data_IF_948724570713
#
_entry.id   IF_948724570713
#
_cell.length_a   1.000
_cell.length_b   1.000
_cell.length_c   1.000
_cell.angle_alpha   90.00
_cell.angle_beta   90.00
_cell.angle_gamma   90.00
#
_symmetry.space_group_name_H-M   'P 1'
#
loop_
_entity.id
_entity.type
_entity.pdbx_description
1 polymer ?
#
# COMPACT_ATOMS: atom_id res chain seq x y z
N UNK A 1 -1.76 -20.28 33.55
CA UNK A 1 -1.68 -18.87 33.16
C UNK A 1 -0.70 -18.75 34.41
N UNK A 2 0.59 -18.35 34.32
CA UNK A 2 1.44 -18.35 35.94
C UNK A 2 1.62 -17.20 36.01
N UNK A 3 0.79 -16.42 37.21
CA UNK A 3 1.16 -15.37 37.75
C UNK A 3 2.66 -15.05 37.93
N UNK A 4 3.49 -14.51 37.30
CA UNK A 4 4.79 -14.27 37.33
C UNK A 4 4.94 -12.13 36.77
N UNK A 5 5.73 -11.73 37.24
CA UNK A 5 6.07 -10.17 37.21
C UNK A 5 7.45 -10.81 36.67
N UNK A 6 7.66 -9.73 35.76
CA UNK A 6 9.18 -9.62 34.91
C UNK A 6 9.47 -8.24 35.62
N UNK A 7 10.73 -7.69 36.03
CA UNK A 7 11.52 -6.62 36.27
C UNK A 7 12.69 -6.42 35.48
N UNK A 8 12.54 -5.22 35.03
CA UNK A 8 13.95 -5.09 34.01
C UNK A 8 14.77 -3.90 34.77
N UNK A 9 15.93 -4.21 34.98
CA UNK A 9 16.50 -3.17 35.66
C UNK A 9 17.95 -2.87 34.62
N UNK A 10 18.13 -1.57 34.93
CA UNK A 10 18.78 -1.16 33.42
C UNK A 10 19.71 0.30 34.54
N UNK A 11 21.21 0.00 34.17
CA UNK A 11 21.66 0.82 34.83
C UNK A 11 21.94 1.75 33.62
N UNK A 12 21.35 3.47 34.47
CA UNK A 12 21.37 4.67 33.74
C UNK A 12 23.20 5.31 33.54
N UNK A 13 23.81 5.09 32.66
CA UNK A 13 24.87 5.78 32.38
C UNK A 13 25.17 7.30 32.00
N UNK A 14 26.14 8.02 32.52
CA UNK A 14 25.76 9.29 32.16
C UNK A 14 25.82 9.65 30.28
N UNK A 15 26.15 8.76 29.55
CA UNK A 15 26.31 8.78 28.37
C UNK A 15 24.88 8.90 27.84
N UNK A 16 23.88 7.94 28.56
CA UNK A 16 22.54 7.84 27.74
C UNK A 16 21.59 8.83 28.09
N UNK A 17 22.10 9.83 29.50
CA UNK A 17 21.34 10.72 29.58
C UNK A 17 21.39 12.25 28.40
N UNK A 18 22.44 12.05 27.52
CA UNK A 18 22.73 13.23 26.62
C UNK A 18 21.79 13.43 25.39
N UNK A 19 20.89 12.96 25.32
CA UNK A 19 19.87 12.94 24.06
C UNK A 19 18.19 13.37 25.33
N UNK A 20 18.42 14.89 24.87
CA UNK A 20 17.00 15.77 26.17
C UNK A 20 15.87 16.14 24.73
N UNK A 21 15.33 15.01 24.02
CA UNK A 21 14.03 15.41 23.50
C UNK A 21 13.10 16.50 24.12
N UNK A 22 12.84 17.11 24.02
CA UNK A 22 11.87 18.68 24.64
C UNK A 22 10.43 18.40 24.07
N UNK A 23 9.12 18.84 24.85
CA UNK A 23 7.69 19.02 24.66
C UNK A 23 7.49 19.42 22.41
N UNK A 24 8.47 20.52 23.14
CA UNK A 24 8.68 21.84 21.90
C UNK A 24 8.97 20.88 20.67
N UNK A 25 10.30 19.99 20.71
CA UNK A 25 10.59 19.20 19.11
C UNK A 25 9.42 18.24 19.03
N UNK A 26 8.40 17.59 20.20
CA UNK A 26 7.22 16.73 19.80
C UNK A 26 6.15 17.84 19.45
N UNK A 27 6.06 18.79 19.85
CA UNK A 27 5.48 19.70 18.70
C UNK A 27 5.57 20.09 17.75
N UNK A 28 6.92 20.40 17.32
CA UNK A 28 6.90 21.17 16.08
C UNK A 28 6.82 19.74 15.28
N UNK A 29 7.60 18.82 15.64
CA UNK A 29 7.59 17.79 14.66
C UNK A 29 6.30 17.37 14.16
N UNK A 30 5.19 16.93 15.31
CA UNK A 30 3.83 16.57 15.14
C UNK A 30 2.82 17.66 13.56
N UNK A 31 3.16 19.11 14.35
CA UNK A 31 2.96 20.29 13.36
C UNK A 31 3.45 19.87 12.28
N UNK A 32 4.63 19.50 11.66
CA UNK A 32 5.23 19.19 10.29
C UNK A 32 4.46 18.07 9.76
N UNK A 33 4.19 17.24 10.30
CA UNK A 33 4.07 15.94 9.76
C UNK A 33 2.26 16.69 9.27
N UNK A 34 1.57 16.99 10.10
CA UNK A 34 0.06 17.41 9.56
C UNK A 34 -0.05 18.34 8.93
N UNK A 35 0.88 19.14 8.76
CA UNK A 35 0.85 19.98 7.35
C UNK A 35 1.30 19.51 6.42
N UNK A 36 1.60 18.31 5.64
CA UNK A 36 2.08 17.91 5.02
C UNK A 36 0.90 17.11 3.93
N UNK A 37 0.49 16.88 2.34
CA UNK A 37 -0.36 16.94 1.31
C UNK A 37 -0.25 15.20 0.91
N UNK A 38 0.64 14.50 1.01
CA UNK A 38 1.13 13.58 0.64
C UNK A 38 1.70 12.50 1.43
N UNK A 39 1.68 11.22 1.06
CA UNK A 39 2.20 10.34 2.33
C UNK A 39 3.74 10.14 1.71
N UNK A 40 4.66 10.61 0.37
CA UNK A 40 5.69 10.59 0.31
C UNK A 40 6.18 12.15 1.11
N UNK A 41 5.79 12.96 0.74
CA UNK A 41 5.95 14.24 1.83
C UNK A 41 5.90 14.09 3.44
N UNK A 42 5.14 13.22 3.51
CA UNK A 42 4.83 12.59 5.18
C UNK A 42 6.19 11.87 5.38
N UNK A 43 6.84 10.96 4.82
CA UNK A 43 7.45 10.24 4.92
C UNK A 43 9.06 10.75 4.96
N UNK A 44 9.38 11.70 4.05
CA UNK A 44 10.62 12.37 3.81
C UNK A 44 10.44 13.35 5.00
N UNK A 45 9.39 13.86 5.45
CA UNK A 45 9.60 14.77 6.94
C UNK A 45 9.62 14.21 8.06
N UNK A 46 8.78 12.75 8.38
CA UNK A 46 9.47 12.14 9.52
C UNK A 46 10.56 11.56 9.65
N UNK A 47 11.22 10.91 8.03
CA UNK A 47 12.62 10.79 8.07
C UNK A 47 13.92 11.52 8.77
N UNK A 48 13.28 13.01 8.51
CA UNK A 48 14.16 13.92 8.73
C UNK A 48 14.17 14.46 9.90
N UNK A 49 12.62 14.62 10.59
CA UNK A 49 12.54 14.73 12.22
C UNK A 49 13.17 13.99 13.17
N UNK A 50 13.19 12.75 12.67
CA UNK A 50 13.55 11.65 13.61
C UNK A 50 14.74 11.64 13.51
N UNK A 51 15.54 11.40 12.49
CA UNK A 51 17.03 11.64 12.50
C UNK A 51 17.01 12.71 13.32
N UNK A 52 16.85 14.25 12.92
CA UNK A 52 17.47 15.34 14.01
C UNK A 52 16.95 15.11 15.08
N UNK A 53 16.31 14.24 15.49
CA UNK A 53 16.06 14.17 17.11
C UNK A 53 16.99 12.92 17.85
N UNK A 54 17.17 11.85 17.24
CA UNK A 54 17.88 10.68 17.52
C UNK A 54 19.58 10.08 17.03
N UNK A 55 19.43 11.35 16.21
CA UNK A 55 21.36 11.31 15.73
C UNK A 55 21.46 10.03 14.99
N UNK A 56 20.38 9.10 14.51
CA UNK A 56 20.57 7.96 13.78
C UNK A 56 21.63 8.13 12.63
N UNK A 57 22.20 7.10 11.86
CA UNK A 57 23.24 7.63 10.70
C UNK A 57 22.03 7.26 9.26
N UNK A 58 20.89 6.84 9.79
CA UNK A 58 19.83 6.55 8.91
C UNK A 58 18.67 6.28 9.56
N UNK A 59 17.74 7.18 8.79
CA UNK A 59 16.15 6.99 8.82
C UNK A 59 15.61 7.01 8.18
N UNK A 60 14.85 5.77 7.94
CA UNK A 60 13.53 5.32 6.43
C UNK A 60 12.06 5.20 7.09
N UNK A 61 11.50 5.10 6.51
CA UNK A 61 9.99 5.18 5.99
C UNK A 61 10.29 3.71 5.20
N UNK A 62 9.88 2.39 5.90
CA UNK A 62 9.44 1.65 5.09
C UNK A 62 8.04 1.29 4.93
N UNK A 63 7.24 1.12 3.78
CA UNK A 63 6.01 0.90 3.56
C UNK A 63 5.79 -0.34 2.73
N UNK A 64 5.10 -1.45 3.86
CA UNK A 64 5.07 -2.65 3.20
C UNK A 64 3.22 -2.57 2.19
N UNK A 65 3.57 -3.34 0.85
CA UNK A 65 2.79 -3.84 0.12
C UNK A 65 2.21 -5.03 -0.14
N UNK A 66 1.02 -5.30 -0.74
CA UNK A 66 -0.05 -6.13 -0.30
C UNK A 66 0.43 -7.41 -0.17
N UNK A 67 1.68 -7.85 -1.06
CA UNK A 67 2.71 -9.52 -1.09
C UNK A 67 3.37 -9.60 0.10
N UNK A 68 3.42 -8.26 0.95
CA UNK A 68 3.85 -8.33 2.34
C UNK A 68 5.65 -7.71 2.01
N UNK A 69 5.78 -7.86 0.44
CA UNK A 69 7.26 -6.91 0.22
C UNK A 69 6.92 -5.72 0.98
N UNK A 70 8.06 -4.71 0.65
CA UNK A 70 8.22 -3.55 1.39
C UNK A 70 9.19 -1.97 0.33
N UNK A 71 8.69 -1.09 0.47
CA UNK A 71 9.61 -0.02 -0.36
C UNK A 71 9.90 0.71 0.42
N UNK A 72 10.91 1.34 0.41
CA UNK A 72 11.60 2.89 1.30
C UNK A 72 11.13 3.77 0.35
N UNK A 73 9.94 4.60 1.45
CA UNK A 73 9.66 5.91 0.22
C UNK A 73 10.23 7.55 1.05
N UNK A 74 10.70 6.81 2.55
CA UNK A 74 11.11 8.20 2.63
C UNK A 74 12.60 7.81 3.11
N UNK A 75 13.92 8.64 3.58
CA UNK A 75 14.93 8.30 3.94
C UNK A 75 15.59 9.47 4.20
N UNK A 76 16.35 9.46 5.11
CA UNK A 76 17.07 10.99 6.14
C UNK A 76 18.24 10.21 6.62
N UNK A 77 19.74 10.42 6.38
CA UNK A 77 20.91 9.91 5.90
C UNK A 77 21.83 11.27 6.46
N UNK A 78 23.06 10.43 7.30
CA UNK A 78 24.31 11.14 7.34
C UNK A 78 25.00 11.27 6.16
N UNK A 79 25.68 12.57 5.68
CA UNK A 79 26.40 12.95 4.53
C UNK A 79 27.39 11.82 4.26
N UNK A 80 28.00 11.36 5.19
CA UNK A 80 28.82 10.30 5.03
C UNK A 80 28.49 8.81 4.29
N UNK A 81 27.15 8.49 4.34
CA UNK A 81 26.87 7.26 3.77
C UNK A 81 26.43 7.71 2.39
N UNK A 82 27.39 6.93 1.43
CA UNK A 82 26.58 7.16 -0.14
C UNK A 82 25.79 6.55 -0.52
N UNK A 83 25.74 5.15 -0.18
CA UNK A 83 24.21 4.45 -0.80
C UNK A 83 23.08 5.02 -0.25
N UNK A 84 21.93 4.92 -1.42
CA UNK A 84 20.58 5.20 -0.32
C UNK A 84 19.66 4.28 -1.24
N UNK A 85 18.62 3.95 0.11
CA UNK A 85 17.96 3.02 0.47
C UNK A 85 16.36 3.54 -0.63
N UNK A 86 16.43 4.83 -0.43
CA UNK A 86 15.36 5.42 -1.23
C UNK A 86 14.51 4.72 -2.38
N UNK A 87 13.31 3.94 -2.70
CA UNK A 87 12.66 4.14 -3.66
C UNK A 87 13.13 2.31 -3.99
N UNK A 88 13.78 1.62 -2.98
CA UNK A 88 14.26 0.48 -3.35
C UNK A 88 13.91 -0.82 -2.36
N UNK A 89 13.09 -1.67 -2.92
CA UNK A 89 11.66 -2.98 -2.65
C UNK A 89 12.66 -3.84 -1.67
N UNK A 90 12.32 -4.41 -0.92
CA UNK A 90 12.50 -5.68 0.00
C UNK A 90 11.69 -6.80 0.31
N UNK A 91 11.93 -7.62 -0.24
CA UNK A 91 11.56 -9.15 -0.20
C UNK A 91 10.64 -8.79 1.23
N UNK A 92 9.24 -9.76 0.99
CA UNK A 92 9.08 -10.43 2.55
C UNK A 92 9.00 -10.64 3.57
N UNK A 93 10.52 -11.69 3.00
CA UNK A 93 11.59 -12.54 3.47
C UNK A 93 12.14 -11.52 4.48
N UNK A 94 12.13 -10.45 3.69
CA UNK A 94 13.21 -9.86 5.39
C UNK A 94 12.98 -9.93 6.60
N UNK A 95 11.54 -9.87 5.93
CA UNK A 95 10.44 -9.18 7.84
C UNK A 95 9.40 -10.38 7.63
N UNK A 96 9.42 -11.37 8.26
CA UNK A 96 8.73 -12.23 8.10
C UNK A 96 7.90 -12.46 8.89
N UNK A 97 6.61 -13.30 8.68
CA UNK A 97 4.78 -12.80 9.54
C UNK A 97 4.93 -13.28 10.89
N UNK A 98 5.90 -13.80 11.61
CA UNK A 98 6.18 -13.85 13.07
C UNK A 98 6.84 -12.33 13.30
N UNK A 99 7.50 -12.03 12.67
CA UNK A 99 8.21 -10.57 13.09
C UNK A 99 7.31 -9.28 12.84
N UNK A 100 6.18 -10.19 12.07
CA UNK A 100 5.25 -8.78 11.24
C UNK A 100 4.08 -8.30 12.24
N UNK A 101 3.77 -9.53 13.34
CA UNK A 101 3.07 -9.92 14.39
C UNK A 101 3.56 -9.11 15.62
N UNK A 102 4.80 -9.28 15.98
CA UNK A 102 5.43 -8.87 17.31
C UNK A 102 5.32 -7.25 16.90
N UNK A 103 5.80 -6.61 15.54
CA UNK A 103 5.35 -5.26 15.63
C UNK A 103 3.94 -4.49 15.90
N UNK A 104 3.10 -5.41 15.99
CA UNK A 104 1.91 -4.86 16.46
C UNK A 104 1.84 -5.03 17.66
N UNK A 105 2.44 -6.11 18.39
CA UNK A 105 2.05 -6.23 19.79
C UNK A 105 3.57 -4.76 20.63
N UNK A 106 4.16 -4.97 20.31
CA UNK A 106 5.84 -3.83 20.35
C UNK A 106 5.79 -3.11 19.50
N UNK A 107 5.15 -1.74 19.60
CA UNK A 107 5.42 -0.77 18.67
C UNK A 107 6.65 -0.15 18.19
N UNK A 108 7.51 -0.35 19.51
CA UNK A 108 8.54 0.24 19.46
C UNK A 108 10.15 -0.80 19.76
N UNK A 109 10.98 -1.55 18.60
CA UNK A 109 11.97 -2.27 18.91
C UNK A 109 13.15 -1.37 18.80
N UNK A 110 13.97 -1.42 20.07
CA UNK A 110 15.56 -1.06 20.07
C UNK A 110 16.57 -2.06 20.55
N UNK A 111 17.74 -1.80 19.50
CA UNK A 111 18.72 -2.68 19.83
C UNK A 111 20.03 -2.05 19.56
N UNK A 112 20.19 -1.45 20.70
CA UNK A 112 21.47 -0.64 20.82
C UNK A 112 23.37 -1.12 20.32
N UNK A 113 23.03 -2.61 20.48
CA UNK A 113 24.24 -2.99 20.26
C UNK A 113 23.90 -4.66 19.88
N UNK A 114 23.86 -4.86 18.17
CA UNK A 114 23.91 -6.43 17.70
C UNK A 114 25.04 -7.30 18.24
N UNK A 115 25.96 -7.04 18.73
CA UNK A 115 27.42 -7.56 19.08
C UNK A 115 27.09 -8.07 20.91
N UNK A 116 26.23 -7.12 20.82
CA UNK A 116 25.74 -7.93 22.68
C UNK A 116 25.51 -9.07 22.68
N UNK A 117 26.11 -10.09 23.46
CA UNK A 117 25.95 -11.64 24.22
C UNK A 117 24.38 -11.77 24.90
N UNK A 118 23.42 -12.52 24.46
CA UNK A 118 22.13 -12.51 25.25
C UNK A 118 22.73 -13.55 26.51
N UNK A 119 22.30 -13.31 27.67
CA UNK A 119 22.57 -13.69 29.03
C UNK A 119 20.98 -14.55 29.11
N UNK A 120 21.58 -16.20 29.47
CA UNK A 120 20.26 -17.10 29.44
C UNK A 120 19.50 -16.88 31.20
N UNK A 121 18.45 -16.93 31.30
CA UNK A 121 17.73 -17.29 32.26
C UNK A 121 18.19 -18.43 33.12
N UNK A 122 18.36 -17.87 34.52
CA UNK A 122 18.98 -19.06 35.39
C UNK A 122 17.85 -19.47 36.89
N UNK A 123 16.93 -20.34 36.79
CA UNK A 123 17.21 -21.69 35.88
C UNK A 123 16.50 -21.17 34.58
N UNK A 124 17.02 -22.31 33.74
CA UNK A 124 16.50 -22.03 32.10
C UNK A 124 14.67 -22.41 32.34
N UNK A 125 14.06 -21.40 31.96
CA UNK A 125 12.32 -21.37 32.48
C UNK A 125 11.74 -20.75 31.12
N UNK A 126 10.96 -21.28 30.42
CA UNK A 126 9.84 -20.84 28.92
C UNK A 126 9.14 -19.40 29.75
N UNK A 127 9.80 -18.52 29.46
CA UNK A 127 8.82 -17.59 29.76
C UNK A 127 8.62 -16.43 28.29
N UNK A 128 8.38 -15.86 27.96
CA UNK A 128 7.33 -14.70 26.78
C UNK A 128 7.93 -13.34 27.17
N UNK A 129 9.25 -13.15 26.43
CA UNK A 129 9.90 -12.04 26.87
C UNK A 129 9.66 -10.81 26.01
N UNK A 130 8.48 -11.30 24.99
CA UNK A 130 7.84 -10.18 23.94
C UNK A 130 7.74 -8.91 24.54
N UNK A 131 7.05 -8.58 26.17
CA UNK A 131 6.52 -7.31 25.92
C UNK A 131 8.15 -6.68 26.87
N UNK A 132 9.12 -7.01 27.12
CA UNK A 132 10.47 -6.72 27.71
C UNK A 132 11.25 -5.90 26.44
N UNK A 133 12.16 -4.71 26.81
CA UNK A 133 13.09 -4.20 26.36
C UNK A 133 14.36 -4.80 26.03
N UNK A 134 14.60 -5.53 27.42
CA UNK A 134 15.71 -6.17 27.03
C UNK A 134 16.20 -7.91 26.34
N UNK A 135 15.14 -8.26 25.87
CA UNK A 135 14.99 -9.19 25.43
C UNK A 135 16.14 -9.50 24.35
N UNK A 136 16.08 -10.45 24.36
CA UNK A 136 17.33 -10.52 22.68
C UNK A 136 17.06 -10.66 21.63
N UNK A 137 17.69 -10.72 21.22
CA UNK A 137 17.36 -10.71 19.80
C UNK A 137 18.00 -11.91 18.71
N UNK A 138 16.86 -12.37 17.92
CA UNK A 138 17.43 -13.81 17.09
C UNK A 138 18.79 -13.57 16.25
N UNK A 139 19.33 -14.77 16.41
CA UNK A 139 20.60 -14.78 15.26
C UNK A 139 20.57 -14.58 13.83
N UNK A 140 19.29 -15.22 13.03
CA UNK A 140 18.88 -14.50 11.75
C UNK A 140 19.25 -12.83 11.45
N UNK A 141 18.12 -12.16 12.61
CA UNK A 141 18.13 -10.67 12.79
C UNK A 141 19.42 -10.13 12.63
N UNK A 142 20.19 -10.58 13.55
CA UNK A 142 20.96 -9.73 13.84
C UNK A 142 22.28 -10.18 13.03
N UNK A 143 22.66 -11.76 12.37
CA UNK A 143 23.31 -11.61 11.03
C UNK A 143 22.73 -10.54 9.47
N UNK A 144 21.40 -10.13 9.41
CA UNK A 144 21.09 -9.06 8.78
C UNK A 144 21.26 -8.03 9.06
N UNK A 145 20.95 -7.74 10.24
CA UNK A 145 21.72 -6.19 10.30
C UNK A 145 23.64 -6.12 10.40
N UNK A 146 24.22 -7.26 10.68
CA UNK A 146 26.04 -7.03 10.25
C UNK A 146 26.09 -7.03 8.88
N UNK A 147 25.20 -7.74 7.81
CA UNK A 147 25.30 -7.48 6.30
C UNK A 147 24.88 -6.00 6.15
N UNK A 148 24.29 -5.13 7.07
CA UNK A 148 23.76 -3.84 5.94
C UNK A 148 24.80 -3.40 6.72
N UNK A 149 25.98 -3.83 7.59
CA UNK A 149 26.90 -2.82 8.58
C UNK A 149 26.39 -2.31 9.92
N UNK A 150 24.82 -2.41 10.12
CA UNK A 150 24.55 -1.86 11.00
C UNK A 150 24.65 -2.29 12.62
N UNK A 151 25.09 -1.74 13.25
CA UNK A 151 25.40 -1.85 15.00
C UNK A 151 24.30 -1.19 15.31
N UNK A 152 23.71 -0.64 15.82
CA UNK A 152 22.62 0.07 16.38
C UNK A 152 21.56 0.00 15.96
N UNK A 153 20.13 -0.10 16.25
CA UNK A 153 18.71 -0.81 15.26
C UNK A 153 17.81 -0.30 16.27
N UNK A 154 16.42 0.79 15.76
CA UNK A 154 15.30 1.25 16.32
C UNK A 154 14.77 1.02 15.38
N UNK A 155 12.91 0.06 15.49
CA UNK A 155 12.23 0.56 15.03
C UNK A 155 11.21 0.65 15.37
N UNK A 156 10.15 1.42 14.99
CA UNK A 156 8.56 2.00 15.33
C UNK A 156 7.94 1.29 13.87
N UNK A 157 6.51 0.69 14.57
CA UNK A 157 5.95 0.07 13.84
C UNK A 157 4.85 1.81 13.51
N UNK A 158 4.02 1.71 12.40
CA UNK A 158 3.27 2.32 11.60
C UNK A 158 2.01 1.77 10.98
N UNK A 159 0.61 1.78 11.76
CA UNK A 159 -0.27 1.14 11.54
C UNK A 159 -1.94 1.73 11.09
N UNK A 160 -2.50 0.74 10.32
CA UNK A 160 -3.45 1.86 9.65
C UNK A 160 -4.78 0.72 10.31
N UNK A 161 -6.07 1.53 10.12
CA UNK A 161 -7.32 0.32 9.71
C UNK A 161 -7.58 -1.18 9.31
N UNK A 162 -6.10 -1.81 7.99
CA UNK A 162 -6.14 -2.72 7.99
C UNK A 162 -4.71 -3.47 8.89
N UNK A 163 -4.00 -3.05 9.54
CA UNK A 163 -2.97 -3.25 10.29
C UNK A 163 -1.66 -2.72 10.15
N UNK A 164 -0.55 -3.62 10.44
CA UNK A 164 1.04 -3.17 10.00
C UNK A 164 0.71 -2.49 8.61
N UNK A 165 0.96 -1.19 8.64
CA UNK A 165 1.18 -0.45 6.90
C UNK A 165 2.33 -0.37 6.75
N UNK A 166 3.37 0.23 7.73
CA UNK A 166 5.26 0.23 7.48
C UNK A 166 5.83 0.10 8.71
N UNK A 167 6.98 0.90 8.64
CA UNK A 167 8.13 0.94 9.78
C UNK A 167 8.80 1.58 10.09
N UNK A 168 9.09 2.90 11.05
CA UNK A 168 10.78 4.01 10.78
C UNK A 168 11.39 3.14 11.21
N UNK A 169 12.15 2.86 10.39
CA UNK A 169 13.26 2.03 10.66
C UNK A 169 14.76 3.02 10.64
N UNK A 170 15.16 2.72 11.44
CA UNK A 170 16.37 3.65 12.61
C UNK A 170 17.43 3.04 12.12
N UNK A 171 18.90 2.69 11.61
CA UNK A 171 20.30 2.15 12.17
C UNK A 171 21.13 3.25 12.04
N UNK A 172 22.34 3.13 13.02
CA UNK A 172 23.28 3.42 13.22
C UNK A 172 24.77 2.22 12.70
N UNK A 173 25.79 2.87 12.53
CA UNK A 173 27.32 2.16 12.25
C UNK A 173 28.07 1.84 13.74
N UNK A 174 27.46 2.21 14.76
CA UNK A 174 27.96 2.25 15.86
C UNK A 174 27.01 1.93 16.88
N UNK A 175 27.52 1.19 17.85
CA UNK A 175 26.01 1.19 18.99
C UNK A 175 25.80 2.45 19.73
N UNK A 176 24.21 2.13 20.27
CA UNK A 176 23.54 3.76 20.09
C UNK A 176 22.85 3.22 21.35
N UNK A 177 22.89 3.81 22.45
CA UNK A 177 21.72 3.94 23.78
C UNK A 177 21.07 4.49 23.97
N UNK A 178 20.29 4.57 24.69
CA UNK A 178 19.00 5.43 25.13
C UNK A 178 18.34 5.36 26.56
N UNK A 179 18.34 5.97 27.14
CA UNK A 179 17.43 5.80 28.38
C UNK A 179 16.21 5.60 28.56
N UNK A 180 15.78 4.86 29.64
CA UNK A 180 14.19 4.52 29.46
C UNK A 180 13.38 5.59 29.54
N UNK A 181 13.56 6.54 29.82
CA UNK A 181 13.33 8.26 29.54
C UNK A 181 12.98 8.63 28.06
N UNK A 182 14.15 8.64 27.24
CA UNK A 182 14.39 8.50 26.12
C UNK A 182 13.47 7.72 24.74
N UNK A 183 13.42 6.47 25.24
CA UNK A 183 12.66 5.33 24.48
C UNK A 183 11.07 5.78 24.73
N UNK A 184 10.56 6.22 26.16
CA UNK A 184 9.24 6.30 26.18
C UNK A 184 9.27 7.65 25.58
N UNK A 185 10.00 8.69 25.71
CA UNK A 185 9.64 9.32 24.55
C UNK A 185 9.68 9.24 23.22
N UNK A 186 10.59 8.38 22.71
CA UNK A 186 10.45 8.36 21.21
C UNK A 186 9.16 7.27 21.01
N UNK A 187 8.73 6.19 22.15
CA UNK A 187 7.77 5.83 21.72
C UNK A 187 6.31 6.77 21.57
N UNK A 188 6.23 7.82 22.11
CA UNK A 188 5.32 8.86 22.00
C UNK A 188 5.18 9.55 20.65
N UNK A 189 6.60 10.00 20.76
CA UNK A 189 6.67 10.55 19.20
C UNK A 189 6.67 9.65 18.07
N UNK A 190 6.57 8.45 18.12
CA UNK A 190 6.24 7.05 16.86
C UNK A 190 4.43 7.25 16.95
N UNK A 191 3.67 7.21 18.30
CA UNK A 191 2.13 7.30 18.33
C UNK A 191 1.67 8.27 17.78
N UNK A 192 2.60 9.73 17.50
CA UNK A 192 1.81 11.25 17.44
C UNK A 192 2.59 10.69 15.73
N UNK A 193 3.42 10.18 15.07
CA UNK A 193 3.50 10.23 13.79
C UNK A 193 2.67 9.20 13.32
N UNK A 194 1.96 7.68 13.79
CA UNK A 194 0.83 7.11 13.18
C UNK A 194 -0.29 7.76 13.41
N UNK A 195 -0.65 8.73 14.49
CA UNK A 195 -1.47 9.57 14.42
C UNK A 195 -1.90 10.22 13.35
N UNK A 196 -0.94 11.28 12.56
CA UNK A 196 -0.50 11.86 11.51
C UNK A 196 -0.63 11.22 9.99
N UNK A 197 -0.38 9.73 10.11
CA UNK A 197 -0.59 9.09 8.93
C UNK A 197 -1.71 8.69 8.81
N UNK A 198 -2.80 8.38 9.92
CA UNK A 198 -4.20 8.36 9.53
C UNK A 198 -5.12 9.20 9.01
N UNK A 199 -4.40 10.70 10.08
CA UNK A 199 -5.40 11.79 9.66
C UNK A 199 -5.21 11.96 8.00
N UNK A 200 -3.38 11.83 7.91
CA UNK A 200 -3.41 12.33 6.24
C UNK A 200 -4.01 11.29 5.02
N UNK A 201 -4.09 9.88 5.51
CA UNK A 201 -4.74 9.15 4.90
C UNK A 201 -6.36 9.40 4.97
N UNK A 202 -6.88 9.53 5.75
CA UNK A 202 -8.55 9.76 5.70
C UNK A 202 -8.46 11.16 5.04
N UNK A 203 -7.59 12.26 5.20
CA UNK A 203 -7.68 13.42 3.93
C UNK A 203 -8.15 13.04 2.73
N UNK A 204 -6.55 12.37 2.48
CA UNK A 204 -7.32 12.02 1.05
C UNK A 204 -8.23 10.97 0.48
N UNK A 205 -9.16 9.85 1.32
CA UNK A 205 -9.53 8.71 1.20
C UNK A 205 -10.85 10.42 0.89
N UNK A 206 -11.08 11.55 2.03
CA UNK A 206 -12.44 11.94 1.74
C UNK A 206 -12.43 12.70 0.21
N UNK A 207 -11.03 13.79 -0.17
CA UNK A 207 -10.89 14.04 -1.33
C UNK A 207 -11.70 13.52 -2.28
N UNK A 208 -10.83 12.67 -2.05
CA UNK A 208 -11.18 11.41 -3.35
C UNK A 208 -13.06 11.05 -3.38
N UNK A 209 -13.41 10.98 -2.31
CA UNK A 209 -14.89 10.78 -2.07
C UNK A 209 -15.89 11.77 -2.74
N UNK A 210 -15.52 13.19 -2.41
CA UNK A 210 -16.07 14.29 -2.43
C UNK A 210 -15.68 14.36 -4.11
N UNK A 211 -14.84 14.25 -4.52
CA UNK A 211 -14.74 14.53 -6.24
C UNK A 211 -15.83 13.44 -6.78
N UNK A 212 -15.42 12.15 -6.23
CA UNK A 212 -16.22 10.95 -7.16
C UNK A 212 -17.75 11.64 -6.47
N UNK A 213 -18.31 12.07 -5.67
CA UNK A 213 -19.62 12.67 -5.27
C UNK A 213 -20.08 13.25 -6.13
N UNK A 214 -19.41 14.81 -6.19
CA UNK A 214 -19.60 15.74 -7.33
C UNK A 214 -19.51 15.50 -8.86
N UNK A 215 -18.95 14.46 -8.85
CA UNK A 215 -18.87 13.65 -10.54
C UNK A 215 -20.49 12.98 -10.56
N UNK A 216 -21.04 12.26 -10.01
CA UNK A 216 -22.15 10.97 -9.85
C UNK A 216 -22.96 12.18 -10.10
N UNK A 217 -22.92 13.28 -8.83
CA UNK A 217 -24.24 14.29 -9.29
C UNK A 217 -24.08 15.15 -10.06
N UNK A 218 -23.36 15.54 -11.02
CA UNK A 218 -23.47 15.84 -12.40
C UNK A 218 -23.87 14.89 -13.84
N UNK A 219 -23.28 13.72 -13.41
CA UNK A 219 -23.96 12.85 -13.97
C UNK A 219 -25.37 12.39 -13.94
N UNK A 220 -26.11 12.25 -12.14
CA UNK A 220 -27.00 12.11 -12.21
C UNK A 220 -27.98 13.24 -12.65
N UNK A 221 -27.94 14.74 -12.17
CA UNK A 221 -28.67 16.03 -12.91
C UNK A 221 -28.66 15.94 -14.62
N UNK A 222 -28.17 15.70 -15.34
CA UNK A 222 -27.69 15.55 -16.66
C UNK A 222 -29.06 13.87 -17.23
N UNK A 223 -29.20 13.12 -16.28
CA UNK A 223 -29.82 11.78 -16.96
C UNK A 223 -31.22 12.14 -17.38
N UNK A 224 -31.86 13.27 -16.98
CA UNK A 224 -33.36 14.17 -16.85
C UNK A 224 -33.74 14.75 -18.15
N UNK A 225 -33.17 14.75 -19.64
CA UNK A 225 -34.12 15.33 -20.65
C UNK A 225 -34.84 13.83 -21.25
N UNK A 226 -35.75 14.30 -21.78
CA UNK A 226 -36.84 13.62 -22.45
C UNK A 226 -36.50 12.72 -23.58
N UNK A 227 -35.28 13.45 -24.66
CA UNK A 227 -34.51 13.47 -25.73
C UNK A 227 -33.23 12.75 -26.09
N UNK A 228 -32.64 12.22 -24.36
CA UNK A 228 -31.31 12.11 -24.57
C UNK A 228 -31.11 10.48 -23.90
N UNK A 229 -30.62 9.26 -24.92
CA UNK A 229 -30.23 8.18 -24.35
C UNK A 229 -29.24 8.00 -23.18
N UNK A 230 -29.20 6.95 -22.15
CA UNK A 230 -28.41 7.04 -21.24
C UNK A 230 -26.94 6.82 -21.64
N UNK A 231 -26.78 6.62 -22.86
CA UNK A 231 -25.22 6.36 -23.87
C UNK A 231 -24.81 8.17 -24.39
N UNK A 232 -25.49 8.81 -24.68
CA UNK A 232 -25.26 9.97 -25.23
C UNK A 232 -24.98 10.79 -23.69
N UNK A 233 -25.26 10.44 -23.09
CA UNK A 233 -24.98 10.92 -21.60
C UNK A 233 -23.75 10.82 -21.42
N UNK A 234 -23.32 9.65 -20.65
CA UNK A 234 -21.85 8.92 -20.19
C UNK A 234 -21.07 9.06 -21.44
N UNK A 235 -21.23 9.22 -22.92
CA UNK A 235 -20.37 9.66 -24.14
C UNK A 235 -19.79 11.29 -23.36
N UNK A 236 -20.53 12.17 -23.18
CA UNK A 236 -20.41 13.59 -22.71
C UNK A 236 -19.69 13.47 -21.48
N UNK A 237 -19.65 12.72 -20.73
CA UNK A 237 -18.46 12.49 -19.06
C UNK A 237 -17.43 11.87 -19.60
N UNK A 238 -17.07 11.51 -20.83
CA UNK A 238 -15.92 10.09 -21.10
C UNK A 238 -15.03 10.96 -20.66
N UNK A 239 -14.26 11.98 -20.66
CA UNK A 239 -12.87 12.67 -20.29
C UNK A 239 -13.13 12.43 -18.72
N UNK A 240 -14.02 12.86 -17.77
CA UNK A 240 -14.40 12.91 -16.39
C UNK A 240 -13.94 11.84 -16.15
N UNK A 241 -14.88 10.57 -16.72
CA UNK A 241 -14.52 9.23 -16.44
C UNK A 241 -13.37 8.69 -16.32
N UNK A 242 -12.19 8.90 -17.60
CA UNK A 242 -10.66 8.85 -17.75
C UNK A 242 -10.39 9.37 -16.36
N UNK A 243 -10.14 10.54 -16.48
CA UNK A 243 -9.63 11.41 -15.05
C UNK A 243 -9.59 10.60 -13.45
N UNK A 244 -11.11 10.46 -13.17
CA UNK A 244 -11.44 9.78 -11.93
C UNK A 244 -10.76 8.50 -11.46
N UNK A 245 -10.94 7.58 -13.05
CA UNK A 245 -10.42 6.17 -12.73
C UNK A 245 -9.09 6.33 -13.43
N UNK A 246 -8.35 7.15 -13.38
CA UNK A 246 -7.08 7.29 -14.10
C UNK A 246 -6.43 6.29 -15.56
N UNK A 247 -7.60 6.04 -16.08
CA UNK A 247 -7.82 5.11 -17.35
C UNK A 247 -6.71 5.75 -18.45
N UNK A 248 -6.38 4.95 -19.21
CA UNK A 248 -5.94 5.34 -20.35
C UNK A 248 -6.60 5.03 -21.57
N UNK A 249 -7.98 4.31 -21.70
CA UNK A 249 -9.08 3.89 -22.56
C UNK A 249 -10.15 3.90 -21.65
N UNK A 250 -11.50 4.12 -21.98
CA UNK A 250 -12.46 4.21 -21.98
C UNK A 250 -13.69 3.19 -23.12
N UNK A 251 -14.20 2.58 -22.89
CA UNK A 251 -15.34 1.71 -23.82
C UNK A 251 -16.59 1.80 -23.53
N UNK A 252 -17.64 2.04 -23.78
CA UNK A 252 -19.01 2.26 -23.15
C UNK A 252 -19.88 1.41 -24.23
N UNK A 253 -20.59 -0.06 -23.90
CA UNK A 253 -21.33 -1.02 -24.70
C UNK A 253 -22.61 -1.00 -24.38
N UNK A 254 -23.94 -0.73 -25.27
CA UNK A 254 -25.11 -1.23 -25.12
C UNK A 254 -25.55 -2.09 -26.08
N UNK A 255 -25.41 -3.53 -25.59
CA UNK A 255 -25.95 -4.19 -26.46
C UNK A 255 -24.58 -4.68 -27.01
N UNK A 256 -24.97 -4.81 -28.07
CA UNK A 256 -23.69 -5.11 -29.21
C UNK A 256 -22.96 -3.72 -29.86
N UNK A 257 -23.41 -2.58 -29.93
CA UNK A 257 -23.09 -1.22 -29.89
C UNK A 257 -21.77 -0.85 -28.76
N UNK A 258 -20.54 -0.61 -28.83
CA UNK A 258 -19.44 -0.19 -27.97
C UNK A 258 -19.02 1.33 -28.97
N UNK A 259 -18.42 2.01 -27.78
CA UNK A 259 -17.92 3.08 -28.39
C UNK A 259 -16.96 3.56 -27.71
N UNK A 260 -15.74 3.42 -28.11
CA UNK A 260 -14.30 4.03 -27.56
C UNK A 260 -13.80 5.16 -27.88
N UNK A 261 -12.96 5.36 -26.71
CA UNK A 261 -12.49 6.64 -26.21
C UNK A 261 -10.72 6.46 -25.57
N UNK A 262 -10.06 7.17 -26.15
CA UNK A 262 -8.66 6.86 -25.73
C UNK A 262 -7.82 5.63 -26.29
N UNK A 263 -7.19 5.01 -25.63
CA UNK A 263 -6.64 3.59 -25.67
C UNK A 263 -7.30 2.46 -25.61
N UNK A 264 -7.94 1.56 -26.49
CA UNK A 264 -8.50 0.75 -26.16
C UNK A 264 -8.80 -0.39 -27.06
N UNK A 265 -9.19 -1.70 -27.13
CA UNK A 265 -8.65 -2.65 -27.87
C UNK A 265 -9.86 -2.39 -29.19
N UNK A 266 -9.76 -3.28 -30.15
CA UNK A 266 -10.45 -2.99 -31.66
C UNK A 266 -11.70 -3.39 -31.20
N UNK A 267 -12.95 -3.01 -31.37
CA UNK A 267 -14.43 -3.59 -31.43
C UNK A 267 -14.54 -4.68 -31.74
N UNK A 268 -14.24 -5.36 -32.58
CA UNK A 268 -14.01 -6.86 -32.38
C UNK A 268 -13.63 -7.53 -30.85
N UNK A 269 -12.58 -7.01 -30.42
CA UNK A 269 -11.77 -7.82 -29.64
C UNK A 269 -12.25 -7.45 -28.14
N UNK A 270 -13.17 -5.81 -28.20
CA UNK A 270 -14.41 -5.81 -26.96
C UNK A 270 -15.21 -6.73 -27.09
N UNK A 271 -16.18 -6.63 -28.34
CA UNK A 271 -17.00 -7.79 -27.93
C UNK A 271 -17.18 -9.03 -27.60
N UNK A 272 -15.55 -9.75 -28.35
CA UNK A 272 -14.95 -11.18 -27.46
C UNK A 272 -15.22 -10.98 -26.56
N UNK A 273 -14.29 -9.84 -25.79
CA UNK A 273 -14.24 -9.60 -24.81
C UNK A 273 -15.66 -9.86 -23.26
N UNK A 274 -16.39 -8.95 -23.85
CA UNK A 274 -17.50 -8.97 -23.55
C UNK A 274 -18.57 -10.67 -23.53
N UNK A 275 -18.63 -11.07 -24.54
CA UNK A 275 -19.35 -12.20 -24.41
C UNK A 275 -18.76 -13.59 -23.86
N UNK A 276 -17.18 -13.24 -24.41
CA UNK A 276 -16.38 -14.88 -23.35
C UNK A 276 -16.28 -14.41 -22.23
N UNK A 277 -16.59 -13.65 -21.75
CA UNK A 277 -15.81 -13.37 -20.29
C UNK A 277 -16.45 -12.75 -19.19
N UNK A 278 -17.08 -11.53 -19.66
CA UNK A 278 -17.77 -10.67 -18.36
C UNK A 278 -19.23 -11.07 -18.71
N UNK A 279 -20.27 -11.47 -19.74
CA UNK A 279 -21.16 -12.07 -19.58
C UNK A 279 -21.65 -13.35 -18.59
N UNK A 280 -20.74 -14.00 -18.73
CA UNK A 280 -20.40 -15.35 -18.46
C UNK A 280 -20.35 -15.30 -17.09
N UNK A 281 -19.42 -14.01 -16.24
CA UNK A 281 -19.02 -13.89 -14.81
C UNK A 281 -20.06 -13.48 -14.32
N UNK A 282 -21.32 -12.71 -14.56
CA UNK A 282 -22.28 -12.22 -13.98
C UNK A 282 -21.72 -11.26 -12.59
N UNK A 283 -20.51 -10.93 -12.75
CA UNK A 283 -20.05 -9.76 -11.89
C UNK A 283 -20.52 -8.24 -12.53
N UNK A 284 -20.60 -7.72 -11.00
CA UNK A 284 -21.18 -6.19 -11.17
C UNK A 284 -19.78 -5.43 -11.29
N UNK A 285 -19.00 -5.51 -11.04
CA UNK A 285 -17.79 -4.60 -11.05
C UNK A 285 -16.35 -6.18 -10.90
N UNK A 286 -15.59 -5.78 -12.00
CA UNK A 286 -14.21 -6.69 -12.36
C UNK A 286 -13.38 -6.20 -12.00
N UNK A 287 -12.13 -6.47 -11.97
CA UNK A 287 -11.14 -5.80 -11.61
C UNK A 287 -10.13 -6.02 -11.82
N UNK A 288 -9.03 -6.28 -12.81
CA UNK A 288 -7.35 -7.20 -12.84
C UNK A 288 -6.39 -5.74 -13.79
N UNK A 289 -5.18 -6.22 -12.91
CA UNK A 289 -4.22 -5.23 -13.20
C UNK A 289 -3.32 -6.34 -14.12
N UNK A 290 -3.51 -7.68 -14.36
CA UNK A 290 -2.89 -8.15 -15.07
C UNK A 290 -3.69 -8.96 -16.30
N UNK A 291 -3.89 -8.39 -17.07
CA UNK A 291 -5.12 -8.47 -18.02
C UNK A 291 -5.03 -9.88 -19.17
N UNK A 292 -3.66 -9.70 -19.41
CA UNK A 292 -3.27 -11.22 -20.01
C UNK A 292 -3.70 -12.65 -18.99
N UNK A 293 -3.36 -12.03 -17.64
CA UNK A 293 -3.72 -13.46 -16.63
C UNK A 293 -5.10 -13.96 -16.76
N UNK A 294 -5.75 -12.66 -16.98
CA UNK A 294 -7.17 -13.13 -16.52
C UNK A 294 -7.82 -13.38 -17.88
N UNK A 295 -7.39 -12.91 -18.79
CA UNK A 295 -8.08 -13.28 -20.42
C UNK A 295 -6.98 -12.45 -21.57
N UNK A 296 -5.88 -14.51 -21.55
CA UNK A 296 -5.22 -14.64 -22.30
C UNK A 296 -5.32 -14.17 -23.93
N UNK A 297 -6.39 -14.40 -24.34
CA UNK A 297 -6.57 -13.34 -25.83
C UNK A 297 -6.06 -11.93 -26.25
N UNK A 298 -6.30 -11.25 -24.56
CA UNK A 298 -5.46 -9.79 -25.01
C UNK A 298 -3.99 -9.55 -25.32
N UNK A 299 -3.29 -11.07 -25.06
CA UNK A 299 -1.98 -10.62 -25.63
C UNK A 299 -1.57 -10.55 -26.97
N UNK A 300 -2.86 -10.69 -27.37
CA UNK A 300 -2.63 -10.35 -29.43
C UNK A 300 -3.37 -9.56 -29.74
N UNK A 301 -3.75 -7.92 -28.80
CA UNK A 301 -4.38 -7.32 -28.98
C UNK A 301 -3.04 -6.14 -29.50
N UNK A 302 -3.51 -5.31 -30.64
CA UNK A 302 -2.85 -4.25 -31.23
C UNK A 302 -2.28 -2.98 -29.71
N UNK A 303 -2.62 -2.99 -29.23
CA UNK A 303 -2.65 -1.60 -28.10
C UNK A 303 -2.36 -2.68 -26.49
N UNK A 304 -0.80 -2.38 -26.27
CA UNK A 304 -0.82 -2.60 -24.77
C UNK A 304 -1.25 -2.37 -23.83
N UNK A 305 -2.81 -3.49 -23.49
CA UNK A 305 -3.05 -3.35 -22.07
C UNK A 305 -3.08 -4.15 -21.06
N UNK A 306 -3.39 -3.99 -20.10
CA UNK A 306 -2.52 -4.57 -18.69
C UNK A 306 -3.40 -4.77 -17.62
N UNK A 307 -4.61 -3.45 -17.52
CA UNK A 307 -5.18 -2.77 -16.09
C UNK A 307 -6.53 -3.49 -16.81
N UNK A 308 -7.78 -4.15 -16.42
CA UNK A 308 -9.34 -3.68 -17.10
C UNK A 308 -9.99 -3.18 -15.30
N UNK A 309 -10.70 -2.42 -15.13
CA UNK A 309 -12.16 -2.38 -14.40
C UNK A 309 -13.33 -2.41 -15.41
N UNK A 310 -13.90 -2.95 -15.15
CA UNK A 310 -15.51 -3.65 -15.81
C UNK A 310 -16.64 -3.26 -15.10
N UNK A 311 -17.51 -2.16 -15.28
CA UNK A 311 -18.97 -2.24 -14.47
C UNK A 311 -19.90 -2.69 -15.56
N UNK A 312 -20.91 -3.92 -15.02
CA UNK A 312 -21.83 -4.21 -15.85
C UNK A 312 -22.98 -4.40 -15.22
N UNK A 313 -24.11 -3.61 -16.25
CA UNK A 313 -25.24 -3.95 -15.28
C UNK A 313 -25.78 -4.80 -16.28
N UNK A 314 -26.64 -5.62 -16.23
CA UNK A 314 -27.63 -6.72 -16.85
C UNK A 314 -28.94 -6.42 -16.19
N UNK A 315 -30.09 -6.57 -17.22
CA UNK A 315 -31.58 -6.56 -17.26
C UNK A 315 -32.07 -7.46 -17.76
N UNK A 316 -32.68 -8.63 -16.99
CA UNK A 316 -33.31 -9.52 -17.90
C UNK A 316 -34.98 -9.67 -18.06
N UNK A 317 -35.67 -8.94 -17.88
CA UNK A 317 -36.73 -8.46 -18.17
C UNK A 317 -37.13 -6.78 -18.05
N UNK A 318 -38.46 -6.65 -18.76
CA UNK A 318 -39.14 -7.82 -20.33
C UNK A 318 -38.48 -7.73 -21.41
N UNK A 319 -37.10 -6.94 -21.48
CA UNK A 319 -36.15 -7.41 -22.72
C UNK A 319 -34.49 -7.37 -22.30
N UNK A 320 -33.84 -8.04 -22.21
CA UNK A 320 -32.15 -9.01 -22.13
C UNK A 320 -31.42 -7.14 -22.35
N UNK A 321 -30.81 -6.23 -21.63
CA UNK A 321 -30.05 -5.24 -22.08
C UNK A 321 -29.33 -5.20 -21.15
N UNK A 322 -27.87 -5.68 -21.67
CA UNK A 322 -26.40 -5.57 -21.05
C UNK A 322 -25.75 -3.88 -21.64
N UNK A 323 -25.45 -3.19 -20.49
CA UNK A 323 -24.67 -2.53 -20.16
C UNK A 323 -23.48 -2.54 -19.70
N UNK A 324 -22.28 -2.07 -20.58
CA UNK A 324 -21.05 -2.13 -20.16
C UNK A 324 -19.88 -0.83 -20.13
N UNK A 325 -19.32 -0.81 -19.12
CA UNK A 325 -18.51 0.04 -18.90
C UNK A 325 -16.98 -0.58 -18.66
N UNK A 326 -16.18 -0.47 -19.45
CA UNK A 326 -14.62 -0.74 -19.66
C UNK A 326 -13.88 0.15 -19.47
N UNK A 327 -13.03 0.58 -18.68
CA UNK A 327 -12.04 1.66 -18.17
C UNK A 327 -10.47 0.27 -18.35
N UNK A 328 -9.67 1.03 -19.54
CA UNK A 328 -8.19 0.46 -19.61
C UNK A 328 -6.98 1.21 -19.09
N UNK A 329 -6.11 0.68 -18.06
CA UNK A 329 -5.03 1.02 -18.22
C UNK A 329 -3.76 0.55 -18.93
N UNK A 330 -2.88 1.32 -19.76
CA UNK A 330 -1.81 0.54 -20.21
C UNK A 330 -0.55 -0.39 -19.37
N UNK A 331 -0.23 -1.31 -19.98
CA UNK A 331 0.87 -1.85 -19.42
C UNK A 331 2.39 -0.85 -19.01
N UNK A 332 2.44 -1.16 -17.62
CA UNK A 332 3.52 -0.29 -17.04
C UNK A 332 4.70 -0.95 -17.30
N UNK A 333 6.17 -0.78 -17.95
CA UNK A 333 6.90 -1.38 -17.71
C UNK A 333 7.46 -0.77 -16.57
N UNK A 334 7.22 -1.43 -15.31
CA UNK A 334 8.02 -1.31 -14.24
C UNK A 334 9.50 -1.43 -13.99
N UNK A 335 10.59 -1.07 -13.56
CA UNK A 335 11.81 -1.60 -13.15
C UNK A 335 11.82 -0.97 -11.49
N UNK A 336 11.03 -2.31 -11.65
CA UNK A 336 11.32 -2.29 -9.90
C UNK A 336 13.02 -2.55 -9.63
N UNK A 337 13.22 -1.51 -8.31
CA UNK A 337 14.63 -1.62 -7.85
C UNK A 337 14.85 -1.97 -6.20
N UNK A 338 14.87 -3.22 -6.45
CA UNK A 338 15.63 -4.50 -5.39
C UNK A 338 16.97 -3.87 -4.59
N UNK A 339 16.63 -3.83 -3.40
CA UNK A 339 17.89 -4.17 -2.35
C UNK A 339 18.53 -5.74 -2.21
N UNK A 340 19.19 -6.15 -3.53
CA UNK A 340 19.85 -7.33 -3.95
C UNK A 340 18.95 -8.00 -4.38
N UNK A 341 19.71 -9.35 -5.34
CA UNK A 341 18.72 -10.23 -5.62
C UNK A 341 17.61 -11.11 -5.08
N UNK A 342 16.50 -11.18 -5.43
CA UNK A 342 15.10 -11.98 -5.16
C UNK A 342 15.96 -13.47 -4.63
N UNK A 343 16.66 -13.96 -4.38
CA UNK A 343 17.22 -15.23 -4.55
C UNK A 343 16.90 -15.88 -3.09
N UNK A 344 15.95 -16.87 -3.00
CA UNK A 344 15.73 -16.86 -1.48
C UNK A 344 17.09 -17.98 -1.17
N UNK A 345 17.63 -17.13 -0.09
CA UNK A 345 18.83 -17.82 0.89
C UNK A 345 18.48 -18.73 1.57
N UNK A 346 18.32 -20.21 0.92
CA UNK A 346 18.11 -21.43 2.13
C UNK A 346 19.22 -21.98 2.40
N UNK A 347 19.96 -22.14 3.84
CA UNK A 347 20.79 -22.97 3.87
C UNK A 347 20.29 -24.68 4.73
N UNK A 348 21.30 -25.49 4.69
CA UNK A 348 20.94 -26.18 6.11
C UNK A 348 21.47 -26.20 7.06
N UNK A 349 21.18 -26.50 7.99
CA UNK A 349 21.59 -26.19 9.73
C UNK A 349 22.67 -27.27 10.15
N UNK A 350 22.89 -27.17 11.18
CA UNK A 350 23.90 -28.39 11.35
C UNK A 350 23.27 -29.81 11.72
N UNK A 351 21.87 -29.88 11.83
CA UNK A 351 21.30 -30.78 11.63
C UNK A 351 20.26 -30.79 10.71
N UNK A 352 20.45 -30.62 9.65
CA UNK A 352 20.22 -31.13 8.35
C UNK A 352 18.79 -30.35 8.05
N UNK A 353 18.30 -29.02 8.62
CA UNK A 353 16.83 -28.92 8.41
C UNK A 353 17.68 -27.74 7.57
N UNK A 354 16.47 -27.05 6.77
CA UNK A 354 16.22 -25.72 6.15
C UNK A 354 16.31 -24.48 6.67
N UNK A 355 16.97 -23.53 7.07
CA UNK A 355 16.93 -22.14 7.44
C UNK A 355 17.07 -21.11 6.83
N UNK A 356 16.56 -20.32 6.59
CA UNK A 356 16.58 -19.51 5.86
C UNK A 356 17.03 -18.23 6.65
N UNK A 357 17.99 -18.10 5.24
CA UNK A 357 19.55 -17.02 5.60
C UNK A 357 19.33 -15.86 5.20
N UNK A 358 19.67 -15.21 6.11
CA UNK A 358 19.61 -13.47 5.64
C UNK A 358 20.12 -12.72 4.47
N UNK A 359 20.21 -11.94 3.67
CA UNK A 359 20.48 -11.79 2.46
C UNK A 359 22.26 -11.30 2.66
N UNK A 360 22.98 -11.43 1.78
CA UNK A 360 24.50 -11.07 2.32
C UNK A 360 24.85 -9.49 1.23
N UNK A 361 23.64 -9.20 0.16
CA UNK A 361 24.02 -8.22 -0.94
C UNK A 361 22.77 -7.83 -0.68
N UNK A 362 22.49 -6.11 -0.70
CA UNK A 362 21.76 -4.69 -0.24
C UNK A 362 21.95 -4.39 -2.21
N UNK A 363 23.51 -4.57 -2.82
CA UNK A 363 23.12 -4.02 -4.03
C UNK A 363 21.96 -3.82 -5.09
N UNK A 364 21.88 -2.47 -5.76
CA UNK A 364 20.58 -2.09 -6.63
C UNK A 364 20.83 -3.67 -7.74
N UNK A 365 19.65 -4.13 -7.42
CA UNK A 365 19.13 -5.49 -8.53
C UNK A 365 17.65 -4.75 -9.40
N UNK A 366 18.03 -4.88 -10.30
CA UNK A 366 16.70 -4.58 -10.99
C UNK A 366 15.47 -5.55 -11.86
N UNK A 367 14.58 -5.47 -11.16
CA UNK A 367 13.59 -6.32 -12.16
C UNK A 367 12.56 -5.58 -13.17
N UNK A 368 13.10 -5.85 -13.92
CA UNK A 368 11.59 -5.72 -15.12
C UNK A 368 10.46 -5.88 -15.28
N UNK A 369 9.31 -5.75 -14.87
CA UNK A 369 8.00 -6.05 -14.82
C UNK A 369 7.15 -5.80 -15.49
N UNK A 370 6.71 -6.64 -16.54
CA UNK A 370 6.12 -6.53 -17.79
C UNK A 370 4.54 -7.53 -17.46
N UNK A 371 3.81 -6.77 -18.75
CA UNK A 371 2.18 -7.42 -18.29
C UNK A 371 1.44 -7.23 -17.27
N UNK A 372 1.65 -6.10 -16.60
CA UNK A 372 0.96 -5.17 -15.64
C UNK A 372 0.79 -3.89 -15.68
N UNK A 373 -0.36 -3.56 -15.09
CA UNK A 373 -0.83 -1.94 -14.61
C UNK A 373 -0.41 -1.91 -13.84
N UNK A 374 -0.71 -0.32 -13.16
CA UNK A 374 -0.93 -0.02 -11.63
C UNK A 374 -2.22 -0.74 -12.00
N UNK A 375 -2.11 -0.94 -10.73
CA UNK A 375 -3.27 -1.41 -9.56
C UNK A 375 -4.76 -0.72 -9.61
N UNK A 376 -5.71 -1.38 -8.84
CA UNK A 376 -7.22 -0.27 -8.90
C UNK A 376 -7.01 -0.55 -7.57
N UNK A 377 -7.24 0.94 -7.30
CA UNK A 377 -7.22 1.03 -5.31
C UNK A 377 -8.61 0.69 -4.95
N UNK A 378 -8.21 0.30 -3.67
CA UNK A 378 -10.14 0.24 -3.13
C UNK A 378 -11.03 0.88 -3.45
N UNK A 379 -10.82 2.77 -3.16
CA UNK A 379 -11.72 3.82 -3.73
C UNK A 379 -12.05 4.26 -4.80
N UNK A 380 -11.18 3.55 -5.70
CA UNK A 380 -11.43 3.91 -7.33
C UNK A 380 -12.78 2.24 -7.45
N UNK A 381 -12.39 1.00 -6.95
CA UNK A 381 -13.43 -0.02 -6.81
C UNK A 381 -14.43 0.05 -6.27
N UNK A 382 -14.70 1.31 -5.46
CA UNK A 382 -15.63 1.81 -4.55
C UNK A 382 -16.58 3.09 -5.69
N UNK A 383 -15.65 3.99 -6.19
CA UNK A 383 -16.21 4.43 -7.29
C UNK A 383 -16.80 3.89 -8.09
N UNK A 384 -16.81 2.74 -8.87
CA UNK A 384 -17.16 1.34 -9.32
C UNK A 384 -18.43 1.21 -9.37
N UNK A 385 -18.65 0.61 -8.28
CA UNK A 385 -20.19 0.54 -7.48
C UNK A 385 -20.85 1.42 -7.61
N UNK A 386 -20.28 2.53 -6.59
CA UNK A 386 -21.71 3.56 -6.60
C UNK A 386 -21.90 4.39 -8.48
N UNK A 387 -21.19 4.73 -9.36
CA UNK A 387 -21.05 4.72 -10.92
C UNK A 387 -22.53 3.43 -10.79
N UNK A 388 -22.06 2.15 -10.94
CA UNK A 388 -23.01 1.18 -11.49
C UNK A 388 -24.26 1.07 -10.76
N UNK A 389 -24.33 1.96 -9.88
CA UNK A 389 -25.82 2.06 -8.91
C UNK A 389 -26.35 3.25 -9.38
N UNK A 390 -25.47 4.09 -9.42
CA UNK A 390 -26.04 5.34 -10.39
C UNK A 390 -26.49 5.26 -11.67
N UNK A 391 -26.12 4.75 -12.71
CA UNK A 391 -26.68 4.40 -13.99
C UNK A 391 -27.34 3.10 -14.09
N UNK A 392 -27.41 2.32 -13.08
CA UNK A 392 -28.68 1.16 -12.41
C UNK A 392 -30.14 2.13 -13.09
N UNK A 393 -29.63 2.92 -11.42
CA UNK A 393 -31.41 3.55 -11.24
C UNK A 393 -31.58 4.89 -12.12
N UNK A 394 -30.35 5.03 -13.07
CA UNK A 394 -31.33 6.18 -14.90
C UNK A 394 -31.89 5.08 -15.11
N UNK A 395 -31.12 3.65 -16.06
CA UNK A 395 -31.51 3.15 -16.77
C UNK A 395 -32.66 2.76 -16.20
N UNK A 396 -33.47 2.49 -15.26
CA UNK A 396 -34.46 1.86 -14.62
C UNK A 396 -35.61 3.18 -15.29
N UNK A 397 -35.05 4.28 -14.58
CA UNK A 397 -36.11 5.79 -14.65
C UNK A 397 -36.16 5.62 -16.39
N UNK A 398 -35.24 5.68 -17.40
CA UNK A 398 -35.40 6.09 -18.99
C UNK A 398 -36.80 4.59 -19.12
N UNK A 399 -36.02 3.27 -18.69
CA UNK A 399 -37.26 2.02 -19.06
C UNK A 399 -38.66 2.46 -18.64
N UNK A 400 -38.94 2.74 -17.40
CA UNK A 400 -40.36 3.61 -16.68
C UNK A 400 -41.22 4.34 -17.63
N UNK A 401 -40.01 5.52 -18.22
CA UNK A 401 -40.45 6.46 -19.31
C UNK A 401 -41.44 6.50 -20.20
N UNK A 402 -40.33 5.65 -20.52
CA UNK A 402 -40.12 4.56 -22.24
C UNK A 402 -41.68 3.71 -22.22
N UNK A 403 -42.12 3.05 -21.15
CA UNK A 403 -43.14 2.11 -20.59
C UNK A 403 -44.06 2.92 -20.77
N UNK A 404 -44.18 4.18 -19.91
CA UNK A 404 -45.52 5.08 -19.65
C UNK A 404 -46.06 5.75 -21.27
N UNK A 405 -44.94 6.50 -22.31
CA UNK A 405 -45.09 7.11 -23.53
C UNK A 405 -45.76 5.81 -24.40
N UNK A 406 -45.30 4.55 -24.43
CA UNK A 406 -45.80 3.57 -24.94
C UNK A 406 -47.06 2.95 -24.97
N UNK A 407 -47.82 3.37 -23.40
CA UNK A 407 -49.28 3.39 -22.84
C UNK A 407 -50.09 4.73 -23.55
N UNK A 408 -49.66 5.65 -23.47
CA UNK A 408 -50.52 7.04 -23.98
C UNK A 408 -50.53 7.08 -25.35
N UNK A 409 -49.86 6.00 -26.27
CA UNK A 409 -49.83 6.43 -27.33
C UNK A 409 -51.02 4.56 -28.51
#
# INVERSE_FOLDING_TARGET
PDDYFLLELEPVTPEQINLNITPQDLESTFSALVAVSNRYEYAQVLTREVQKLTHFSRVMVYQFEPDWSGVVIGESKHPDIKDSYLGLHFPATDIPAPARHLFLENFLRFIPNINDQPISFVPPTPVDLSPLWLRGVSPPHIEYLQNLGVTGSMTIALSDENGLWGLIACHHTEPKYFSPKTRSTLSLLGKMANNALIQQQQKEKQRYEQRNREFLEHLHKGLNPPDETLLSHIKRHHQTLLSTFQADGLVICLGTECQSFGKTPKEGEIKALVTEKLEPTASDVTVTHKLKDWYPPSENWSVSLAGLLAVSIVFSSPIPVSYHILLFRREQLQTVHWAGALKESVRQNEQGELELCPRNSFELWQQTVKGQSTSWTPAEQKAARDLRQTLMLAALNFSLVKQQEAVQK
#
